data_IF_132648348972
#
_entry.id   IF_132648348972
#
_cell.length_a   1.000
_cell.length_b   1.000
_cell.length_c   1.000
_cell.angle_alpha   90.00
_cell.angle_beta   90.00
_cell.angle_gamma   90.00
#
_symmetry.space_group_name_H-M   'P 1'
#
loop_
_entity.id
_entity.type
_entity.pdbx_description
1 polymer ?
#
# COMPACT_ATOMS: atom_id res chain seq x y z
N UNK A 1 -19.74 -3.56 -5.47
CA UNK A 1 -18.67 -3.15 -3.79
C UNK A 1 -18.39 -4.66 -3.01
N UNK A 2 -17.78 -5.22 -2.63
CA UNK A 2 -17.48 -6.55 -1.77
C UNK A 2 -17.29 -5.58 -0.06
N UNK A 3 -18.08 -5.38 0.78
CA UNK A 3 -17.94 -5.25 2.05
C UNK A 3 -17.97 -6.29 3.23
N UNK A 4 -16.54 -6.34 3.70
CA UNK A 4 -15.88 -7.02 5.18
C UNK A 4 -16.45 -6.54 6.11
N UNK A 5 -17.10 -7.70 6.70
CA UNK A 5 -17.65 -7.31 8.24
C UNK A 5 -17.24 -8.23 8.97
N UNK A 6 -16.43 -7.49 10.17
CA UNK A 6 -15.96 -8.61 11.45
C UNK A 6 -16.78 -8.20 12.52
N UNK A 7 -17.18 -9.52 13.12
CA UNK A 7 -17.80 -9.51 14.24
C UNK A 7 -16.70 -9.66 15.37
N UNK A 8 -17.02 -9.62 16.28
CA UNK A 8 -16.32 -9.09 17.50
C UNK A 8 -15.90 -10.42 18.41
N UNK A 9 -16.36 -11.37 17.62
CA UNK A 9 -15.67 -13.09 17.85
C UNK A 9 -14.13 -13.21 17.26
N UNK A 10 -13.90 -12.28 15.99
CA UNK A 10 -12.61 -12.51 15.18
C UNK A 10 -13.60 -12.84 13.30
N UNK A 11 -14.85 -13.45 13.81
CA UNK A 11 -15.66 -13.79 12.37
C UNK A 11 -15.51 -12.75 11.36
N UNK A 12 -15.64 -13.19 10.27
CA UNK A 12 -15.11 -12.20 8.93
C UNK A 12 -16.33 -12.98 7.54
N UNK A 13 -17.24 -12.06 8.07
CA UNK A 13 -18.50 -12.40 6.44
C UNK A 13 -18.22 -11.32 5.25
N UNK A 14 -18.29 -11.78 4.00
CA UNK A 14 -18.12 -10.66 2.64
C UNK A 14 -19.27 -10.72 2.19
N UNK A 15 -20.08 -9.68 2.51
CA UNK A 15 -21.30 -9.14 2.00
C UNK A 15 -21.25 -8.56 0.35
N UNK A 16 -22.38 -9.01 -0.50
CA UNK A 16 -22.15 -7.82 -1.67
C UNK A 16 -23.29 -6.81 -1.58
N UNK A 17 -22.53 -5.45 -1.42
CA UNK A 17 -22.82 -3.77 -1.25
C UNK A 17 -23.22 -3.72 -2.99
N UNK A 18 -24.37 -3.04 -3.41
CA UNK A 18 -24.62 -2.31 -4.20
C UNK A 18 -24.26 -0.89 -4.11
N UNK A 19 -23.68 -0.10 -5.04
CA UNK A 19 -23.93 1.45 -5.09
C UNK A 19 -25.58 2.21 -4.71
N UNK A 20 -25.27 2.66 -4.09
CA UNK A 20 -26.26 3.78 -3.40
C UNK A 20 -27.10 2.79 -1.82
N UNK A 21 -26.59 1.51 -1.38
CA UNK A 21 -26.66 1.20 -0.31
C UNK A 21 -26.42 2.01 1.16
N UNK A 22 -27.12 2.04 2.00
CA UNK A 22 -27.14 2.24 3.27
C UNK A 22 -26.49 1.42 4.24
N UNK A 23 -25.93 1.95 5.44
CA UNK A 23 -26.36 1.42 6.83
C UNK A 23 -27.09 0.58 7.04
N UNK A 24 -28.59 0.97 6.86
CA UNK A 24 -29.89 1.01 7.62
C UNK A 24 -29.67 -0.36 6.57
N UNK A 25 -30.00 -0.24 5.32
CA UNK A 25 -29.88 -1.84 4.71
C UNK A 25 -29.12 -2.42 5.09
N UNK A 26 -27.92 -2.52 4.90
CA UNK A 26 -27.20 -3.54 5.62
C UNK A 26 -27.47 -4.20 7.10
N UNK A 27 -28.34 -2.93 8.02
CA UNK A 27 -28.27 -3.33 9.61
C UNK A 27 -29.84 -4.54 8.89
N UNK A 28 -31.00 -4.20 7.81
CA UNK A 28 -31.51 -4.92 7.47
C UNK A 28 -31.78 -6.14 7.10
N UNK A 29 -30.52 -6.17 6.58
CA UNK A 29 -29.79 -7.77 5.73
C UNK A 29 -29.58 -8.61 6.81
N UNK A 30 -28.62 -8.22 7.77
CA UNK A 30 -28.02 -8.79 9.18
C UNK A 30 -29.23 -9.19 9.84
N UNK A 31 -30.12 -8.53 10.20
CA UNK A 31 -31.54 -9.01 10.91
C UNK A 31 -31.70 -10.14 10.31
N UNK A 32 -32.43 -10.30 8.93
CA UNK A 32 -33.08 -11.37 8.28
C UNK A 32 -31.97 -12.39 8.56
N UNK A 33 -30.73 -12.47 8.13
CA UNK A 33 -29.85 -13.51 8.20
C UNK A 33 -29.56 -14.61 9.59
N UNK A 34 -29.02 -13.28 10.42
CA UNK A 34 -29.03 -13.83 11.36
C UNK A 34 -30.01 -13.85 12.92
N UNK A 35 -31.24 -13.17 12.23
CA UNK A 35 -32.15 -13.13 12.94
C UNK A 35 -32.35 -12.59 14.20
N UNK A 36 -31.46 -11.26 14.03
CA UNK A 36 -31.08 -10.06 15.02
C UNK A 36 -32.01 -8.87 14.66
N UNK A 37 -32.66 -8.36 16.28
CA UNK A 37 -33.60 -7.46 16.44
C UNK A 37 -32.99 -5.76 15.85
N UNK A 38 -33.33 -4.68 14.85
CA UNK A 38 -32.41 -4.04 13.91
C UNK A 38 -32.10 -2.97 14.86
N UNK A 39 -32.71 -2.79 16.04
CA UNK A 39 -32.54 -1.73 17.36
C UNK A 39 -31.02 -1.99 18.13
N UNK A 40 -30.61 -3.48 18.09
CA UNK A 40 -29.54 -3.66 18.55
C UNK A 40 -28.24 -4.33 17.97
N UNK A 41 -28.64 -4.20 16.27
CA UNK A 41 -27.19 -4.01 15.47
C UNK A 41 -26.77 -2.55 15.25
N UNK A 42 -25.31 -2.47 16.14
CA UNK A 42 -24.69 -1.21 15.81
C UNK A 42 -23.61 -1.62 14.49
N UNK A 43 -23.53 -0.76 13.56
CA UNK A 43 -22.13 -1.27 12.36
C UNK A 43 -20.81 0.25 12.81
N UNK A 44 -19.87 -0.08 12.54
CA UNK A 44 -18.71 0.70 12.99
C UNK A 44 -17.99 1.11 11.91
N UNK A 45 -17.10 2.34 12.07
CA UNK A 45 -16.13 2.43 10.33
C UNK A 45 -14.84 3.15 11.60
N UNK A 46 -13.78 2.40 11.77
CA UNK A 46 -12.86 2.87 11.76
C UNK A 46 -13.25 3.43 13.75
N UNK A 47 -14.00 2.74 14.33
CA UNK A 47 -14.12 2.81 15.89
C UNK A 47 -15.13 3.96 15.80
N UNK A 48 -15.86 4.71 14.88
CA UNK A 48 -16.57 5.42 15.26
C UNK A 48 -18.53 4.57 14.19
N UNK A 49 -19.29 4.80 15.57
CA UNK A 49 -20.69 4.65 14.76
C UNK A 49 -20.90 4.86 13.82
N UNK A 50 -21.83 4.06 12.79
CA UNK A 50 -22.17 4.70 11.38
C UNK A 50 -23.99 5.07 11.85
N UNK A 51 -24.24 6.25 11.21
CA UNK A 51 -26.04 6.44 11.28
C UNK A 51 -26.34 5.69 9.82
N UNK A 52 -27.80 5.31 10.28
CA UNK A 52 -28.22 4.49 9.61
C UNK A 52 -28.67 5.19 7.89
N UNK A 53 -28.46 6.26 8.19
CA UNK A 53 -28.77 7.09 6.55
C UNK A 53 -27.12 6.98 5.43
N UNK A 54 -25.96 6.80 6.05
CA UNK A 54 -24.68 6.78 5.38
C UNK A 54 -24.96 5.86 4.85
N UNK A 55 -24.18 6.05 3.57
CA UNK A 55 -24.01 5.28 2.44
C UNK A 55 -22.86 4.86 2.29
N UNK A 56 -22.71 3.65 2.17
CA UNK A 56 -21.95 2.90 2.29
C UNK A 56 -20.46 3.28 0.96
N UNK A 57 -20.73 3.65 0.01
CA UNK A 57 -19.95 3.78 -1.09
C UNK A 57 -19.02 5.29 -0.76
N UNK A 58 -19.00 5.82 0.59
CA UNK A 58 -18.64 7.08 0.92
C UNK A 58 -17.19 6.56 1.72
N UNK A 59 -17.17 5.47 1.94
CA UNK A 59 -16.17 5.09 2.64
C UNK A 59 -14.93 4.30 1.66
N UNK A 60 -14.23 5.13 1.15
CA UNK A 60 -13.10 4.19 0.59
C UNK A 60 -11.40 4.98 0.91
N UNK A 61 -10.88 3.87 0.77
CA UNK A 61 -9.68 3.90 -0.53
C UNK A 61 -9.44 3.52 -1.55
N UNK A 62 -10.02 1.81 -1.53
CA UNK A 62 -10.35 0.85 -2.78
C UNK A 62 -10.81 -0.46 -2.03
N UNK A 63 -12.08 -0.60 -1.92
CA UNK A 63 -13.21 -1.56 -2.29
C UNK A 63 -12.65 -3.25 -1.51
N UNK A 64 -11.96 -2.35 0.09
CA UNK A 64 -13.01 -3.46 1.19
C UNK A 64 -12.64 -2.09 2.21
N UNK A 65 -14.47 -2.64 3.03
CA UNK A 65 -14.56 -1.46 4.20
C UNK A 65 -14.38 -2.87 5.02
N UNK A 66 -14.19 -2.48 5.96
CA UNK A 66 -13.79 -3.47 7.33
C UNK A 66 -14.74 -2.79 8.23
N UNK A 67 -15.92 -3.13 8.61
CA UNK A 67 -16.86 -3.03 9.13
C UNK A 67 -17.48 -3.96 10.60
N UNK A 68 -17.29 -3.19 11.43
CA UNK A 68 -17.53 -3.82 12.72
C UNK A 68 -18.80 -4.02 13.43
N UNK A 69 -19.29 -4.88 13.89
CA UNK A 69 -20.89 -5.08 14.11
C UNK A 69 -20.90 -5.54 15.69
N UNK A 70 -21.81 -4.81 15.96
CA UNK A 70 -21.86 -5.32 17.35
C UNK A 70 -23.62 -5.69 17.15
N UNK A 71 -23.74 -6.43 18.02
CA UNK A 71 -25.42 -7.03 18.62
C UNK A 71 -25.46 -7.18 20.29
N UNK A 72 -26.20 -5.74 20.67
CA UNK A 72 -26.46 -5.83 21.80
C UNK A 72 -27.14 -6.59 22.72
N UNK A 73 -27.70 -7.72 22.13
CA UNK A 73 -28.16 -8.86 23.20
C UNK A 73 -27.71 -10.02 24.17
N UNK A 74 -26.27 -9.44 23.83
CA UNK A 74 -25.02 -10.31 24.99
C UNK A 74 -24.87 -9.73 26.06
N UNK A 75 -25.46 -10.03 27.35
CA UNK A 75 -25.25 -9.69 28.53
C UNK A 75 -24.62 -10.87 29.17
N UNK A 76 -23.00 -11.11 29.58
CA UNK A 76 -22.76 -11.54 30.52
C UNK A 76 -22.91 -11.31 31.88
N UNK A 77 -23.60 -12.17 32.19
CA UNK A 77 -24.13 -12.08 33.98
C UNK A 77 -22.90 -12.82 34.72
N UNK A 78 -22.24 -12.04 35.08
CA UNK A 78 -20.87 -12.50 36.53
C UNK A 78 -21.42 -12.53 37.58
N UNK A 79 -22.26 -13.50 38.51
CA UNK A 79 -22.68 -13.40 39.32
C UNK A 79 -21.66 -13.50 40.78
N UNK A 80 -21.25 -12.67 41.11
CA UNK A 80 -20.16 -12.78 42.66
C UNK A 80 -21.15 -11.80 43.57
N UNK A 81 -21.24 -12.08 45.08
CA UNK A 81 -21.83 -11.49 46.06
C UNK A 81 -22.97 -10.48 45.64
N UNK A 82 -24.38 -10.74 45.14
CA UNK A 82 -25.82 -10.12 45.26
C UNK A 82 -25.45 -8.87 44.59
N UNK A 83 -24.44 -8.50 43.48
CA UNK A 83 -24.52 -7.63 43.10
C UNK A 83 -24.67 -7.84 41.19
N UNK A 84 -25.81 -7.69 40.88
CA UNK A 84 -25.73 -8.12 39.02
C UNK A 84 -25.51 -6.67 38.59
N UNK A 85 -24.08 -6.93 37.70
CA UNK A 85 -23.40 -5.83 37.12
C UNK A 85 -23.90 -6.21 35.73
N UNK A 86 -25.10 -5.91 34.67
CA UNK A 86 -25.09 -6.18 33.68
C UNK A 86 -23.92 -4.94 33.25
N UNK A 87 -23.19 -5.50 32.32
CA UNK A 87 -22.21 -4.89 31.49
C UNK A 87 -22.61 -5.11 30.19
N UNK A 88 -23.16 -3.90 29.26
CA UNK A 88 -23.63 -4.01 27.68
C UNK A 88 -21.94 -3.94 27.08
N UNK A 89 -22.48 -4.89 26.15
CA UNK A 89 -20.99 -5.06 25.16
C UNK A 89 -20.66 -3.60 24.46
N UNK A 90 -21.77 -2.86 24.45
CA UNK A 90 -21.49 -1.23 23.95
C UNK A 90 -20.48 -0.42 24.90
N UNK A 91 -20.73 -0.44 26.30
CA UNK A 91 -19.97 0.29 27.09
C UNK A 91 -18.52 -0.51 27.43
N UNK A 92 -18.34 -1.55 27.08
CA UNK A 92 -17.19 -2.40 27.10
C UNK A 92 -16.68 -2.09 25.65
N UNK A 93 -17.24 -1.42 24.57
CA UNK A 93 -16.63 -1.29 23.50
C UNK A 93 -16.20 0.27 23.20
N UNK A 94 -16.77 0.65 23.97
CA UNK A 94 -16.50 2.54 24.25
C UNK A 94 -15.39 2.76 25.05
N UNK A 95 -15.31 1.92 26.70
CA UNK A 95 -14.22 2.10 26.79
C UNK A 95 -13.01 1.15 26.25
N UNK A 96 -13.11 0.52 25.61
CA UNK A 96 -11.49 -0.07 25.11
C UNK A 96 -11.54 1.41 23.87
N UNK A 97 -12.40 1.34 23.16
CA UNK A 97 -11.88 2.51 22.11
C UNK A 97 -11.43 3.74 22.72
N UNK A 98 -11.81 4.63 24.24
CA UNK A 98 -10.89 5.53 24.67
C UNK A 98 -9.88 5.01 25.81
N UNK A 99 -9.44 3.77 25.52
CA UNK A 99 -8.35 3.30 25.83
C UNK A 99 -7.44 3.07 24.72
N UNK A 100 -8.09 2.58 23.79
CA UNK A 100 -7.14 2.74 22.40
C UNK A 100 -6.63 4.25 21.71
N UNK A 101 -7.70 5.15 22.38
CA UNK A 101 -7.42 6.63 21.89
C UNK A 101 -6.21 6.98 22.61
N UNK A 102 -6.56 7.32 23.91
CA UNK A 102 -5.30 7.47 24.95
C UNK A 102 -4.03 6.22 25.09
N UNK A 103 -4.10 5.91 24.60
CA UNK A 103 -2.57 4.91 24.22
C UNK A 103 -2.16 4.91 23.18
N UNK A 104 -2.97 5.54 21.79
CA UNK A 104 -2.37 6.01 20.47
C UNK A 104 -1.77 7.64 21.10
N UNK A 105 -2.60 8.27 21.47
CA UNK A 105 -2.28 9.59 21.66
C UNK A 105 -0.59 9.19 22.94
N UNK A 106 -0.65 8.85 24.20
CA UNK A 106 0.54 8.38 24.89
C UNK A 106 1.80 7.81 23.96
N UNK A 107 1.14 7.18 23.16
CA UNK A 107 2.43 6.58 21.98
C UNK A 107 3.08 8.32 20.73
N UNK A 108 2.11 8.69 20.52
CA UNK A 108 2.51 9.71 19.92
C UNK A 108 2.90 10.78 20.89
N UNK A 109 3.00 11.03 21.91
CA UNK A 109 3.63 11.99 22.98
C UNK A 109 4.80 11.51 23.03
N UNK A 110 4.93 10.02 23.38
CA UNK A 110 6.19 9.44 24.08
C UNK A 110 7.31 9.57 22.34
N UNK A 111 7.01 8.99 21.30
CA UNK A 111 7.38 9.33 20.53
C UNK A 111 8.16 10.68 19.82
N UNK A 112 7.03 11.58 20.00
CA UNK A 112 7.47 13.02 19.90
C UNK A 112 8.62 13.41 20.90
N UNK A 113 8.29 12.70 22.16
CA UNK A 113 9.48 13.22 23.11
C UNK A 113 10.56 12.54 22.99
N UNK A 114 11.12 11.33 22.47
CA UNK A 114 11.55 10.46 22.46
C UNK A 114 12.78 10.25 20.74
N UNK A 115 11.90 10.54 20.07
CA UNK A 115 12.41 10.56 18.38
C UNK A 115 11.52 11.36 17.46
N UNK A 116 11.18 12.32 17.60
CA UNK A 116 11.30 13.45 16.70
C UNK A 116 10.90 12.87 14.93
N UNK A 117 12.20 12.38 14.90
CA UNK A 117 12.53 12.17 13.09
C UNK A 117 11.72 11.55 12.67
N UNK A 118 10.92 10.53 13.29
CA UNK A 118 9.74 9.55 12.76
C UNK A 118 9.03 10.34 11.98
N UNK A 119 8.53 11.94 12.67
CA UNK A 119 7.53 12.66 11.99
C UNK A 119 8.11 13.18 10.67
N UNK A 120 9.00 13.17 10.47
CA UNK A 120 9.46 13.38 8.99
C UNK A 120 9.34 12.93 7.68
N UNK A 121 8.13 13.45 7.27
CA UNK A 121 7.90 12.52 6.14
C UNK A 121 9.42 12.10 5.22
N UNK A 122 8.94 11.44 4.52
CA UNK A 122 10.33 10.50 3.78
C UNK A 122 9.96 10.78 1.97
N UNK A 123 10.09 12.09 1.65
CA UNK A 123 9.71 12.58 0.73
C UNK A 123 10.15 11.88 -0.81
N UNK A 124 11.23 11.42 -0.45
CA UNK A 124 12.08 11.72 -1.46
C UNK A 124 12.35 10.02 -2.37
N UNK A 125 11.95 9.89 -3.51
CA UNK A 125 12.83 9.16 -4.85
C UNK A 125 13.66 9.19 -4.88
N UNK A 126 14.92 8.32 -5.19
CA UNK A 126 16.27 8.56 -5.15
C UNK A 126 16.80 8.18 -7.04
N UNK A 127 17.50 9.15 -7.64
CA UNK A 127 17.88 8.86 -9.21
C UNK A 127 19.23 8.71 -9.34
N UNK A 128 19.74 8.27 -9.90
CA UNK A 128 20.82 8.04 -10.99
C UNK A 128 20.66 8.71 -12.42
N UNK A 129 21.57 9.34 -12.82
CA UNK A 129 21.71 9.57 -14.52
C UNK A 129 22.43 8.10 -14.80
N UNK A 130 22.02 7.79 -15.99
CA UNK A 130 22.82 6.74 -16.69
C UNK A 130 22.94 6.72 -17.77
N UNK A 131 23.77 6.50 -18.78
CA UNK A 131 24.35 6.49 -20.52
C UNK A 131 23.78 5.47 -20.78
N UNK A 132 22.28 5.74 -22.02
CA UNK A 132 21.99 4.30 -22.85
C UNK A 132 22.50 4.89 -24.11
N UNK A 133 23.00 4.14 -25.24
CA UNK A 133 23.56 4.82 -26.47
C UNK A 133 23.70 6.01 -26.92
N UNK A 134 24.48 6.69 -25.83
CA UNK A 134 24.81 8.43 -26.27
C UNK A 134 23.82 9.29 -25.47
N UNK A 135 22.59 8.70 -25.21
CA UNK A 135 21.45 9.35 -24.65
C UNK A 135 21.64 9.41 -22.60
N UNK A 136 21.45 10.37 -21.97
CA UNK A 136 21.22 10.36 -20.58
C UNK A 136 19.81 9.91 -20.50
N UNK A 137 19.81 9.04 -19.26
CA UNK A 137 18.42 8.26 -18.53
C UNK A 137 18.63 8.82 -17.36
N UNK A 138 17.38 8.94 -17.12
CA UNK A 138 16.86 9.38 -15.39
C UNK A 138 16.56 7.82 -15.07
N UNK A 139 17.11 7.28 -13.79
CA UNK A 139 16.91 6.06 -13.54
C UNK A 139 16.60 6.22 -12.20
N UNK A 140 15.25 5.77 -11.66
CA UNK A 140 14.76 5.45 -9.91
C UNK A 140 15.48 4.15 -9.32
N UNK A 141 16.13 4.36 -8.65
CA UNK A 141 16.84 3.49 -7.45
C UNK A 141 15.43 2.66 -6.66
N UNK A 142 14.54 1.47 -7.19
CA UNK A 142 13.59 0.75 -6.69
C UNK A 142 14.16 -0.41 -6.10
N UNK A 143 13.95 -0.80 -4.88
CA UNK A 143 14.36 -1.70 -3.79
C UNK A 143 13.23 -3.31 -4.17
N UNK A 144 12.07 -2.42 -4.25
CA UNK A 144 10.62 -3.08 -4.85
C UNK A 144 10.75 -3.67 -5.84
N UNK A 145 11.45 -2.94 -6.84
CA UNK A 145 11.23 -3.94 -8.05
C UNK A 145 12.12 -4.81 -8.42
N UNK A 146 11.22 -6.29 -8.63
CA UNK A 146 12.05 -7.56 -9.19
C UNK A 146 13.37 -7.41 -10.19
N UNK A 147 13.08 -6.74 -11.19
CA UNK A 147 13.15 -6.42 -12.35
C UNK A 147 13.18 -4.96 -12.79
N UNK A 148 14.21 -4.18 -13.55
CA UNK A 148 14.52 -3.24 -14.27
C UNK A 148 13.54 -2.80 -15.12
N UNK A 149 12.72 -2.01 -15.68
CA UNK A 149 11.85 -1.44 -16.22
C UNK A 149 11.99 -0.03 -16.91
N UNK A 150 11.79 0.15 -18.43
CA UNK A 150 12.15 1.14 -19.34
C UNK A 150 10.49 1.02 -19.45
N UNK A 151 10.17 2.62 -20.09
CA UNK A 151 9.12 3.03 -21.00
C UNK A 151 8.95 2.96 -22.21
N UNK A 152 8.72 2.52 -23.11
CA UNK A 152 8.60 2.62 -24.76
C UNK A 152 8.94 3.97 -25.22
N UNK A 153 8.57 4.92 -24.44
CA UNK A 153 9.27 6.27 -24.99
C UNK A 153 10.61 6.15 -25.17
N UNK A 154 11.47 6.10 -23.97
CA UNK A 154 12.67 6.02 -23.88
C UNK A 154 13.17 4.78 -24.69
N UNK A 155 12.55 3.94 -24.79
CA UNK A 155 13.16 2.80 -25.65
C UNK A 155 13.64 3.62 -26.85
N UNK A 156 12.42 4.14 -27.46
CA UNK A 156 13.03 4.68 -29.35
C UNK A 156 13.72 6.16 -28.78
N UNK A 157 13.76 7.13 -27.83
CA UNK A 157 14.56 7.87 -27.58
C UNK A 157 16.44 7.21 -27.72
N UNK A 158 16.21 5.97 -26.83
CA UNK A 158 17.70 5.54 -26.92
C UNK A 158 17.92 4.79 -28.10
N UNK A 159 16.98 4.62 -29.45
CA UNK A 159 17.32 3.42 -30.26
C UNK A 159 17.26 2.00 -29.73
N UNK A 160 16.41 1.69 -28.73
CA UNK A 160 16.80 0.07 -28.24
C UNK A 160 15.73 -0.29 -29.02
N UNK A 161 14.78 -0.66 -30.11
CA UNK A 161 13.41 -0.68 -30.24
C UNK A 161 13.56 -1.99 -30.73
N UNK A 162 15.12 -2.32 -31.80
CA UNK A 162 15.35 -3.83 -32.25
C UNK A 162 15.36 -4.59 -31.62
N UNK A 163 16.24 -4.11 -30.31
CA UNK A 163 16.08 -5.64 -29.11
C UNK A 163 15.25 -6.08 -28.27
N UNK A 164 14.09 -5.51 -28.63
CA UNK A 164 12.83 -5.91 -27.94
C UNK A 164 12.58 -7.27 -28.69
N UNK A 165 12.30 -8.43 -27.61
CA UNK A 165 12.19 -9.91 -27.45
C UNK A 165 10.08 -9.35 -27.55
N UNK A 166 9.40 -9.50 -28.06
CA UNK A 166 8.15 -9.19 -28.30
C UNK A 166 7.30 -10.90 -27.60
N UNK A 167 8.14 -11.92 -28.53
CA UNK A 167 7.87 -12.99 -28.09
C UNK A 167 7.47 -13.05 -26.61
N UNK A 168 8.40 -12.38 -25.71
CA UNK A 168 8.27 -13.01 -24.32
C UNK A 168 7.75 -11.53 -23.71
N UNK A 169 6.32 -11.87 -23.34
CA UNK A 169 5.42 -11.18 -22.32
C UNK A 169 5.58 -11.87 -20.65
N UNK A 170 6.15 -10.72 -19.71
CA UNK A 170 6.17 -11.04 -18.38
C UNK A 170 5.19 -10.44 -17.89
N UNK A 171 4.53 -10.29 -16.73
CA UNK A 171 4.16 -9.85 -15.40
C UNK A 171 4.59 -9.07 -14.86
N UNK A 172 4.84 -7.84 -14.45
CA UNK A 172 5.56 -7.13 -13.39
C UNK A 172 4.95 -6.68 -12.28
N UNK A 173 4.82 -6.57 -11.23
CA UNK A 173 4.63 -5.67 -10.27
C UNK A 173 4.58 -4.02 -10.32
N UNK A 174 3.70 -3.29 -10.30
CA UNK A 174 3.67 -1.69 -10.34
C UNK A 174 3.35 -1.58 -9.11
N UNK A 175 3.08 -0.10 -9.00
CA UNK A 175 2.78 0.30 -8.04
C UNK A 175 1.36 0.14 -7.37
N UNK A 176 0.50 -0.28 -8.69
CA UNK A 176 -1.01 0.16 -9.08
C UNK A 176 -1.88 -1.27 -9.35
N UNK A 177 -0.63 -2.18 -8.99
CA UNK A 177 -0.85 -3.85 -9.06
C UNK A 177 -0.12 -4.06 -10.56
N UNK A 178 -0.52 -5.39 -11.44
CA UNK A 178 0.32 -5.89 -12.00
C UNK A 178 0.17 -5.42 -13.86
N UNK A 179 0.93 -5.60 -13.83
CA UNK A 179 1.27 -4.65 -15.59
C UNK A 179 1.69 -5.88 -16.65
N UNK A 180 1.24 -5.80 -17.87
CA UNK A 180 1.96 -6.61 -19.01
C UNK A 180 2.91 -6.23 -19.31
N UNK A 181 4.39 -6.22 -19.57
CA UNK A 181 4.86 -6.06 -20.56
C UNK A 181 4.66 -6.47 -21.94
N UNK A 182 5.44 -5.10 -22.88
CA UNK A 182 5.70 -5.38 -24.46
C UNK A 182 6.55 -5.97 -25.16
N UNK A 183 7.38 -6.47 -24.27
CA UNK A 183 8.16 -7.40 -24.85
C UNK A 183 9.71 -7.15 -23.36
N UNK A 184 10.43 -7.86 -23.90
CA UNK A 184 12.12 -7.39 -22.53
C UNK A 184 13.41 -7.65 -23.78
N UNK A 185 14.06 -6.42 -23.00
CA UNK A 185 15.47 -6.32 -23.81
C UNK A 185 16.25 -7.45 -22.44
N UNK A 186 16.91 -8.43 -23.21
CA UNK A 186 17.89 -9.24 -22.60
C UNK A 186 19.26 -8.99 -22.17
N UNK A 187 19.88 -7.63 -22.45
CA UNK A 187 21.04 -7.13 -22.57
C UNK A 187 20.94 -5.55 -23.34
N UNK A 188 20.86 -5.01 -22.63
CA UNK A 188 20.85 -3.19 -22.55
C UNK A 188 22.18 -2.96 -22.47
N UNK A 189 22.97 -2.29 -23.15
CA UNK A 189 23.94 -1.26 -22.70
C UNK A 189 24.11 -0.51 -21.71
N UNK A 190 25.00 0.14 -20.81
CA UNK A 190 24.59 1.04 -20.29
C UNK A 190 26.36 1.45 -19.82
N UNK A 191 26.33 3.09 -19.65
CA UNK A 191 27.60 3.42 -18.67
C UNK A 191 26.98 3.98 -17.38
N UNK A 192 27.54 3.94 -16.52
CA UNK A 192 27.51 5.09 -15.14
C UNK A 192 28.39 5.30 -14.93
N UNK A 193 29.40 6.65 -14.71
CA UNK A 193 30.03 7.12 -14.31
C UNK A 193 31.63 6.44 -15.03
N UNK A 194 31.81 6.36 -15.98
CA UNK A 194 32.54 5.81 -16.72
C UNK A 194 32.67 4.54 -16.58
N UNK A 195 31.91 3.61 -16.24
CA UNK A 195 31.84 2.32 -16.55
C UNK A 195 30.77 1.35 -16.67
N UNK A 196 31.11 0.52 -18.29
CA UNK A 196 29.91 0.32 -18.75
C UNK A 196 29.42 -1.01 -17.90
N UNK A 197 28.33 -1.31 -18.26
CA UNK A 197 27.54 -2.92 -17.89
C UNK A 197 26.37 -3.30 -18.90
N UNK A 198 25.70 -4.12 -18.53
CA UNK A 198 24.58 -4.46 -19.44
C UNK A 198 23.19 -4.97 -18.16
N UNK A 199 22.36 -4.85 -18.78
CA UNK A 199 20.89 -4.82 -18.04
C UNK A 199 20.17 -5.56 -18.77
N UNK A 200 19.11 -6.07 -17.97
CA UNK A 200 17.96 -6.77 -18.48
C UNK A 200 16.72 -6.08 -18.03
N UNK A 201 16.20 -5.91 -19.30
CA UNK A 201 14.94 -4.75 -19.07
C UNK A 201 13.59 -5.12 -19.68
N UNK A 202 12.74 -5.04 -18.92
CA UNK A 202 11.33 -5.10 -18.79
C UNK A 202 10.40 -3.88 -19.65
N UNK A 203 9.76 -4.25 -20.70
CA UNK A 203 9.35 -2.65 -21.51
C UNK A 203 8.08 -2.90 -20.93
N UNK A 204 7.60 -1.31 -20.98
CA UNK A 204 5.95 -1.17 -20.50
C UNK A 204 5.60 -0.20 -21.88
N UNK A 205 4.19 -0.54 -22.07
CA UNK A 205 3.63 0.58 -23.08
C UNK A 205 2.97 1.72 -21.66
N UNK A 206 3.91 2.55 -21.29
CA UNK A 206 3.36 3.89 -20.33
C UNK A 206 4.17 4.71 -20.92
N UNK A 207 3.50 5.93 -20.88
CA UNK A 207 4.84 7.40 -20.41
C UNK A 207 5.61 7.51 -19.54
N UNK A 208 6.79 7.73 -19.38
CA UNK A 208 7.47 8.29 -18.34
C UNK A 208 9.02 8.66 -18.86
N UNK A 209 9.11 9.37 -17.90
CA UNK A 209 10.87 10.96 -18.20
C UNK A 209 12.24 9.75 -17.73
N UNK A 210 11.60 8.96 -16.59
CA UNK A 210 12.48 8.03 -16.03
C UNK A 210 12.37 6.55 -16.28
N UNK A 211 13.49 5.47 -16.37
CA UNK A 211 13.53 4.08 -15.98
C UNK A 211 13.87 3.76 -14.48
N UNK A 212 13.18 2.54 -14.33
CA UNK A 212 13.83 2.17 -12.87
C UNK A 212 15.22 1.06 -13.35
N UNK A 213 15.37 0.85 -12.00
CA UNK A 213 16.83 0.18 -12.41
C UNK A 213 16.09 -0.63 -10.38
N UNK A 214 15.60 -1.61 -10.68
CA UNK A 214 15.30 -2.91 -10.17
C UNK A 214 17.02 -3.51 -9.54
N UNK A 215 15.95 -4.47 -8.44
CA UNK A 215 17.03 -5.16 -7.27
C UNK A 215 18.09 -6.62 -8.83
N UNK A 216 17.44 -6.71 -9.77
CA UNK A 216 18.38 -7.26 -11.14
C UNK A 216 19.25 -6.75 -10.99
N UNK A 217 19.44 -5.21 -11.43
CA UNK A 217 20.64 -4.60 -11.28
C UNK A 217 21.40 -4.18 -10.17
N UNK A 218 20.69 -3.77 -9.14
CA UNK A 218 21.39 -3.68 -7.58
C UNK A 218 22.47 -4.82 -7.27
N UNK A 219 21.63 -6.27 -7.24
CA UNK A 219 22.24 -8.00 -6.83
C UNK A 219 23.16 -7.71 -7.83
N UNK A 220 23.28 -7.82 -9.33
CA UNK A 220 23.91 -7.95 -10.15
C UNK A 220 25.32 -6.89 -10.17
N UNK A 221 25.17 -5.83 -9.76
CA UNK A 221 26.64 -4.81 -9.74
C UNK A 221 26.68 -4.66 -7.98
N UNK A 222 26.00 -5.63 -7.26
CA UNK A 222 26.71 -5.36 -5.86
C UNK A 222 26.09 -4.09 -5.15
N UNK A 223 25.63 -3.22 -5.69
CA UNK A 223 25.17 -2.00 -5.27
C UNK A 223 24.97 -1.69 -3.42
N UNK A 224 25.95 -0.99 -2.94
CA UNK A 224 25.21 -0.66 -1.50
C UNK A 224 24.98 1.02 -2.08
N UNK A 225 23.89 1.34 -1.35
CA UNK A 225 22.61 2.02 -1.20
C UNK A 225 23.01 3.23 0.51
N UNK A 226 23.56 4.16 0.61
CA UNK A 226 23.48 4.67 1.61
C UNK A 226 22.70 6.05 2.23
N UNK A 227 21.70 5.67 2.83
CA UNK A 227 20.36 7.05 2.68
C UNK A 227 20.96 7.98 3.61
N UNK A 228 21.85 7.91 4.28
CA UNK A 228 21.83 8.48 5.30
C UNK A 228 22.97 9.65 4.54
N UNK A 229 23.60 9.30 3.58
CA UNK A 229 24.63 10.05 2.69
C UNK A 229 24.30 10.94 1.48
N UNK A 230 22.92 9.88 0.80
CA UNK A 230 22.52 9.86 -0.64
C UNK A 230 23.00 9.15 -1.61
N UNK A 231 23.65 8.85 -1.27
CA UNK A 231 24.90 7.86 -2.19
C UNK A 231 24.75 6.12 -2.47
N UNK A 232 24.89 5.68 -3.59
CA UNK A 232 25.25 4.78 -4.00
C UNK A 232 26.86 3.96 -3.92
N UNK A 233 27.25 3.16 -3.99
CA UNK A 233 28.32 2.47 -4.14
C UNK A 233 28.35 1.74 -5.39
N UNK A 234 28.64 1.22 -6.78
CA UNK A 234 28.85 1.18 -7.56
C UNK A 234 30.29 0.98 -8.07
N UNK A 235 30.42 -0.78 -8.30
CA UNK A 235 32.32 -0.85 -8.59
C UNK A 235 33.35 -0.12 -7.54
N UNK A 236 32.83 0.58 -6.88
CA UNK A 236 33.99 0.69 -5.93
C UNK A 236 34.11 2.41 -5.82
N UNK A 237 32.86 3.02 -7.01
CA UNK A 237 32.77 4.40 -7.04
C UNK A 237 31.61 4.89 -6.15
N UNK A 238 31.62 5.63 -5.36
CA UNK A 238 30.69 6.49 -5.03
C UNK A 238 30.07 7.73 -5.47
N UNK A 239 28.69 7.62 -5.65
CA UNK A 239 27.50 8.34 -6.60
C UNK A 239 26.95 8.81 -5.98
N UNK A 240 26.63 10.40 -6.04
CA UNK A 240 25.45 11.04 -5.19
C UNK A 240 24.12 10.96 -6.19
N UNK A 241 23.25 10.31 -5.31
CA UNK A 241 21.67 9.96 -6.25
C UNK A 241 20.91 11.54 -5.51
N UNK A 242 20.16 11.77 -6.42
CA UNK A 242 19.21 13.09 -6.65
C UNK A 242 18.24 13.37 -6.64
N UNK A 243 17.60 13.93 -6.54
CA UNK A 243 15.82 13.90 -6.46
C UNK A 243 15.29 14.74 -8.05
N UNK A 244 14.11 14.33 -8.30
CA UNK A 244 13.49 15.10 -9.45
C UNK A 244 12.28 15.79 -9.04
N UNK A 245 12.73 17.23 -8.87
CA UNK A 245 11.42 17.44 -8.56
C UNK A 245 10.12 17.45 -9.88
N UNK A 246 8.88 16.81 -9.78
CA UNK A 246 7.99 16.97 -10.75
C UNK A 246 7.50 18.10 -10.44
#
# INVERSE_FOLDING_TARGET
MLANLIFPSGDEVVVTVKEGNTIGDLISHLSKVYSWEEQFIHICYNSKRLESSDIICHLTSLNMVDLDIFYEKSFFTFQRNEREMAVSTVEQFEILQKIREEKVLQNIDYTFTHCPEVFVPVESLRYVTIQINNVQVEALLDTGASLSVIPLNLVKLCNLELLIDHEYTSKVECGSGYSLTMGVIYSCPYELCGIEGHIQLAVLNRQGDSMILGLNWMKLNKVCMNLGDDTITFHGKTIKTHEISE
#
